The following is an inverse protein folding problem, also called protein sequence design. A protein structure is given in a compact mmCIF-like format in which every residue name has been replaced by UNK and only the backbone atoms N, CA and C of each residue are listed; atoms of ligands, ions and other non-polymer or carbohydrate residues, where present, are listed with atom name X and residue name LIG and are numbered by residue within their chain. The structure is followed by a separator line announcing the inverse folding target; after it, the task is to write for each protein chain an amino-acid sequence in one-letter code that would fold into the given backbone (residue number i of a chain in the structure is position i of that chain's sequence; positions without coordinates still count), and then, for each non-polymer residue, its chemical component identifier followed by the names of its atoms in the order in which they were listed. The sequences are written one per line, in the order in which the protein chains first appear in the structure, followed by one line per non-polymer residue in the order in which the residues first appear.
data_IF_284262105403
#
_entry.id   IF_284262105403
#
_cell.length_a   1.000
_cell.length_b   1.000
_cell.length_c   1.000
_cell.angle_alpha   90.00
_cell.angle_beta   90.00
_cell.angle_gamma   90.00
#
_symmetry.space_group_name_H-M   'P 1'
#
loop_
_entity.id
_entity.type
_entity.pdbx_description
1 polymer ?
#
# COMPACT_ATOMS: atom_id res chain seq x y z
N UNK A 1 -1.93 -3.18 -14.34
CA UNK A 1 -1.80 -4.46 -14.20
C UNK A 1 -2.02 -3.60 -12.35
N UNK A 2 -3.37 -4.01 -11.65
CA UNK A 2 -3.59 -3.73 -10.63
C UNK A 2 -2.94 -4.51 -9.82
N UNK A 3 -1.75 -4.97 -8.22
CA UNK A 3 -1.98 -5.99 -7.61
C UNK A 3 -1.85 -5.60 -6.71
N UNK A 4 -2.11 -6.40 -5.67
CA UNK A 4 -1.94 -6.53 -4.19
C UNK A 4 -1.11 -7.54 -3.91
N UNK A 5 0.00 -7.21 -3.38
CA UNK A 5 1.50 -8.29 -2.49
C UNK A 5 0.97 -8.38 -0.99
N UNK A 6 0.51 -9.63 -0.83
CA UNK A 6 0.23 -9.60 0.93
C UNK A 6 1.48 -10.76 1.59
N UNK A 7 1.85 -10.19 2.93
CA UNK A 7 3.03 -10.74 3.31
C UNK A 7 3.42 -10.70 5.03
N UNK A 8 3.91 -11.31 5.31
CA UNK A 8 4.61 -11.31 7.02
C UNK A 8 5.23 -10.03 6.84
N UNK A 9 5.50 -9.78 7.76
CA UNK A 9 6.51 -8.64 8.06
C UNK A 9 7.69 -9.03 8.44
N UNK A 10 8.95 -8.67 7.51
CA UNK A 10 10.53 -9.35 7.37
C UNK A 10 10.25 -9.99 6.17
N UNK A 11 8.89 -10.81 5.28
CA UNK A 11 8.81 -11.22 4.05
C UNK A 11 9.73 -10.69 2.57
N UNK A 12 10.33 -9.67 2.90
CA UNK A 12 10.50 -8.93 1.86
C UNK A 12 9.85 -8.09 0.67
N UNK A 13 8.60 -7.78 0.89
CA UNK A 13 7.75 -6.78 0.53
C UNK A 13 8.40 -5.59 -0.45
N UNK A 14 9.01 -4.82 0.48
CA UNK A 14 9.48 -3.64 0.54
C UNK A 14 10.98 -3.91 -0.59
N UNK A 15 11.40 -5.08 0.17
CA UNK A 15 12.68 -5.70 -0.94
C UNK A 15 12.71 -5.53 -2.27
N UNK A 16 11.52 -6.38 -2.55
CA UNK A 16 11.17 -6.67 -3.76
C UNK A 16 10.84 -5.28 -5.17
N UNK A 17 10.73 -3.88 -4.59
CA UNK A 17 10.74 -2.65 -5.18
C UNK A 17 12.13 -2.99 -5.67
N UNK A 18 12.96 -3.03 -5.08
CA UNK A 18 14.81 -2.74 -5.53
C UNK A 18 15.00 -3.95 -6.35
N UNK A 19 16.46 -3.78 -6.78
CA UNK A 19 17.51 -4.74 -7.53
C UNK A 19 17.86 -5.87 -6.22
N UNK A 20 17.83 -7.17 -6.86
CA UNK A 20 18.34 -8.09 -5.97
C UNK A 20 19.20 -8.85 -6.96
N UNK A 21 20.73 -8.13 -7.26
CA UNK A 21 21.07 -8.63 -7.96
C UNK A 21 22.00 -10.66 -8.09
N UNK A 22 21.98 -10.57 -6.27
CA UNK A 22 22.31 -12.13 -6.24
C UNK A 22 20.95 -13.28 -6.82
N UNK A 23 20.31 -12.57 -7.07
CA UNK A 23 18.64 -13.56 -7.70
C UNK A 23 18.78 -13.15 -9.41
N UNK A 24 19.11 -12.03 -9.85
CA UNK A 24 19.53 -11.54 -11.32
C UNK A 24 17.83 -10.45 -11.39
N UNK A 25 17.51 -10.28 -9.92
CA UNK A 25 16.06 -9.53 -10.34
C UNK A 25 16.46 -8.27 -10.22
N UNK A 26 15.96 -7.47 -11.45
CA UNK A 26 16.55 -5.97 -11.50
C UNK A 26 15.01 -4.88 -10.78
N UNK A 27 14.44 -5.25 -10.06
CA UNK A 27 13.27 -4.41 -9.60
C UNK A 27 12.70 -3.43 -10.14
N UNK A 28 12.04 -2.71 -9.69
CA UNK A 28 11.18 -1.51 -10.65
C UNK A 28 12.67 0.21 -11.00
N UNK A 29 11.77 0.13 -12.42
CA UNK A 29 12.77 0.97 -12.60
C UNK A 29 12.84 2.53 -11.69
N UNK A 30 13.90 3.00 -10.73
CA UNK A 30 13.22 4.25 -10.09
C UNK A 30 12.66 5.52 -10.85
N UNK A 31 12.98 5.22 -12.35
CA UNK A 31 12.79 6.38 -13.08
C UNK A 31 11.53 6.87 -13.63
N UNK A 32 10.93 5.22 -13.05
CA UNK A 32 9.62 5.07 -14.00
C UNK A 32 8.76 5.05 -12.91
N UNK A 33 8.95 5.10 -11.30
CA UNK A 33 8.28 4.23 -10.30
C UNK A 33 8.25 5.55 -9.31
N UNK A 34 7.06 5.35 -8.88
CA UNK A 34 6.73 6.56 -7.83
C UNK A 34 5.93 5.63 -6.71
N UNK A 35 6.77 5.77 -5.41
CA UNK A 35 6.98 5.01 -4.11
C UNK A 35 5.98 6.35 -3.19
N UNK A 36 4.50 6.07 -2.88
CA UNK A 36 3.92 6.23 -1.52
C UNK A 36 4.20 4.90 -0.54
N UNK A 37 4.71 6.16 0.57
CA UNK A 37 5.39 4.90 1.59
C UNK A 37 4.60 5.49 2.72
N UNK A 38 3.79 4.29 3.35
CA UNK A 38 2.78 4.34 4.59
C UNK A 38 3.74 4.78 6.04
N UNK A 39 4.77 4.34 6.14
CA UNK A 39 5.69 4.44 7.03
C UNK A 39 6.33 4.99 6.83
N UNK A 40 7.45 5.49 7.98
CA UNK A 40 8.59 6.59 7.55
C UNK A 40 9.77 5.83 8.01
N UNK A 41 10.47 4.92 7.17
CA UNK A 41 11.47 4.41 7.46
C UNK A 41 12.15 3.97 6.61
N UNK A 42 13.70 3.67 6.60
CA UNK A 42 14.35 3.81 5.14
C UNK A 42 13.76 1.94 4.19
N UNK A 43 14.09 2.56 3.19
CA UNK A 43 14.00 1.22 2.08
C UNK A 43 15.10 0.14 2.15
N UNK A 44 14.56 -1.18 2.06
CA UNK A 44 15.02 -2.28 2.38
C UNK A 44 16.63 -2.57 1.31
N UNK A 45 16.61 -1.97 0.36
CA UNK A 45 17.89 -2.20 -0.39
C UNK A 45 18.82 -1.47 -0.95
N UNK A 46 19.65 -1.72 -1.02
CA UNK A 46 20.88 -1.04 -1.59
C UNK A 46 20.90 0.14 -2.64
N UNK A 47 20.90 1.59 -2.06
CA UNK A 47 21.28 2.66 -2.82
C UNK A 47 19.69 3.64 -2.91
N UNK A 48 18.67 2.75 -2.56
CA UNK A 48 17.68 3.54 -2.43
C UNK A 48 17.45 4.89 -2.39
N UNK A 49 18.17 5.63 -1.23
CA UNK A 49 17.92 6.73 -1.30
C UNK A 49 18.32 7.86 -2.04
N UNK A 50 19.35 6.97 -2.75
CA UNK A 50 19.99 7.78 -4.38
C UNK A 50 18.54 7.71 -5.22
N UNK A 51 18.41 6.81 -5.15
CA UNK A 51 17.51 6.19 -6.13
C UNK A 51 16.28 6.70 -5.87
N UNK A 52 15.80 6.91 -5.00
CA UNK A 52 13.77 7.50 -4.25
C UNK A 52 14.38 8.61 -3.89
N UNK A 53 14.01 9.86 -4.25
CA UNK A 53 13.88 11.13 -3.59
C UNK A 53 12.84 11.08 -3.19
N UNK A 54 12.63 12.14 -1.57
CA UNK A 54 11.06 12.47 -1.00
C UNK A 54 10.70 13.41 -1.36
N UNK A 55 9.39 13.92 -1.72
CA UNK A 55 8.96 14.74 -2.16
C UNK A 55 7.79 15.19 -0.70
N UNK A 56 7.14 16.18 -1.40
CA UNK A 56 5.60 16.34 -0.65
C UNK A 56 4.45 16.48 -1.72
N UNK A 57 3.29 16.47 -1.53
CA UNK A 57 2.46 16.00 -2.26
C UNK A 57 2.54 17.70 -3.28
N UNK A 58 2.48 18.89 -2.74
CA UNK A 58 2.39 20.14 -3.42
C UNK A 58 3.67 20.44 -4.43
N UNK A 59 4.69 19.25 -4.38
CA UNK A 59 6.01 19.00 -5.18
C UNK A 59 6.25 17.37 -5.87
N UNK A 60 5.20 16.76 -5.88
CA UNK A 60 5.08 15.80 -6.61
C UNK A 60 6.53 15.06 -7.82
N UNK A 61 6.19 16.37 -8.67
CA UNK A 61 7.20 16.46 -9.74
C UNK A 61 8.68 16.24 -9.19
N UNK A 62 8.81 16.99 -8.27
CA UNK A 62 10.59 16.92 -7.82
C UNK A 62 11.04 16.04 -7.26
N UNK A 63 10.43 14.89 -6.97
CA UNK A 63 10.91 13.26 -6.61
C UNK A 63 10.20 12.36 -7.17
N UNK A 64 10.80 11.12 -6.60
CA UNK A 64 9.69 9.64 -6.90
C UNK A 64 9.25 9.05 -5.41
N UNK A 65 9.30 9.90 -4.62
CA UNK A 65 8.87 8.89 -2.91
C UNK A 65 8.38 9.72 -2.35
N UNK A 66 7.14 10.00 -1.82
CA UNK A 66 6.34 10.89 -0.45
C UNK A 66 5.93 9.50 0.55
N UNK A 67 6.27 10.39 1.92
CA UNK A 67 5.67 9.58 2.84
C UNK A 67 4.73 9.89 3.72
N UNK A 68 3.41 9.35 3.53
CA UNK A 68 2.10 9.62 4.12
C UNK A 68 1.00 8.14 4.22
N UNK A 69 0.65 8.58 5.64
CA UNK A 69 -0.55 7.90 5.79
C UNK A 69 -1.89 8.18 5.78
N UNK A 70 -2.10 9.29 5.29
CA UNK A 70 -3.23 10.00 5.37
C UNK A 70 -4.39 9.46 4.26
N UNK A 71 -5.26 8.77 4.19
CA UNK A 71 -6.08 8.21 3.31
C UNK A 71 -6.51 9.30 2.15
N UNK A 72 -7.21 10.30 2.55
CA UNK A 72 -7.28 11.53 1.54
C UNK A 72 -6.09 11.85 0.57
N UNK A 73 -5.11 12.28 1.45
CA UNK A 73 -3.70 12.05 0.97
C UNK A 73 -3.29 11.36 0.05
N UNK A 74 -3.08 9.91 -0.12
CA UNK A 74 -2.90 8.60 -0.45
C UNK A 74 -3.79 8.92 -2.04
N UNK A 75 -5.32 8.64 -1.68
CA UNK A 75 -5.66 8.47 -2.74
C UNK A 75 -5.82 9.92 -4.02
N UNK A 76 -5.76 11.20 -3.29
CA UNK A 76 -5.63 12.27 -3.93
C UNK A 76 -4.17 11.84 -4.99
N UNK A 77 -2.73 11.88 -3.99
CA UNK A 77 -1.60 10.90 -5.01
C UNK A 77 -1.56 10.11 -5.97
N UNK A 78 -2.24 8.86 -6.01
CA UNK A 78 -2.69 8.17 -6.56
C UNK A 78 -3.40 8.69 -7.78
N UNK A 79 -4.41 9.63 -7.86
CA UNK A 79 -5.46 10.12 -8.87
C UNK A 79 -4.17 10.96 -9.82
N UNK A 80 -3.60 11.74 -9.00
CA UNK A 80 -2.38 12.81 -10.00
C UNK A 80 -1.32 11.84 -10.31
N UNK A 81 -0.78 10.71 -10.11
CA UNK A 81 0.13 9.71 -10.46
C UNK A 81 -0.62 9.02 -11.67
N UNK A 82 -1.46 8.55 -12.03
CA UNK A 82 -2.36 8.55 -13.07
C UNK A 82 -2.27 8.76 -13.95
N UNK A 83 -1.96 10.31 -14.45
CA UNK A 83 -1.96 11.50 -14.90
C UNK A 83 -0.54 11.59 -15.50
N UNK A 84 0.50 11.18 -14.53
CA UNK A 84 1.90 11.29 -14.62
C UNK A 84 2.98 10.25 -15.74
N UNK A 85 3.83 10.77 -15.99
CA UNK A 85 4.85 9.96 -16.29
C UNK A 85 5.29 8.79 -15.81
N UNK A 86 4.77 8.61 -14.46
CA UNK A 86 5.11 7.09 -13.68
C UNK A 86 4.81 6.31 -14.40
N UNK A 87 5.02 4.87 -14.87
CA UNK A 87 4.68 3.67 -15.21
C UNK A 87 3.86 3.04 -14.01
N UNK A 88 5.16 2.97 -12.97
CA UNK A 88 4.82 2.14 -11.74
C UNK A 88 4.35 3.03 -10.37
N UNK A 89 2.88 2.82 -9.93
CA UNK A 89 2.67 3.13 -8.53
C UNK A 89 2.93 2.12 -7.44
N UNK A 90 3.66 2.70 -6.48
CA UNK A 90 4.06 1.36 -5.38
C UNK A 90 2.93 2.17 -4.29
N UNK A 91 2.00 1.24 -3.30
CA UNK A 91 1.71 1.70 -2.15
C UNK A 91 2.18 0.93 -0.94
N UNK A 92 3.46 1.10 -0.42
CA UNK A 92 4.23 0.33 0.41
C UNK A 92 3.50 0.54 2.02
N UNK A 93 3.12 -0.51 2.60
CA UNK A 93 2.82 -0.79 4.20
C UNK A 93 1.52 -0.07 4.08
N UNK A 94 0.94 -0.47 3.13
CA UNK A 94 -0.69 -0.29 3.07
C UNK A 94 -1.73 -0.23 4.60
N UNK A 95 -1.77 -0.85 5.47
CA UNK A 95 -1.96 -0.58 6.24
C UNK A 95 -1.85 -0.45 7.52
N UNK A 96 -1.04 0.11 7.69
CA UNK A 96 -0.81 1.85 8.39
C UNK A 96 -1.58 2.75 8.10
N UNK A 97 -2.22 2.94 6.96
CA UNK A 97 -2.98 3.60 7.10
C UNK A 97 -4.05 3.69 7.82
N UNK A 98 -5.05 2.60 7.81
CA UNK A 98 -5.85 2.33 8.96
C UNK A 98 -5.68 2.00 10.38
N UNK A 99 -4.47 1.23 10.80
CA UNK A 99 -3.82 1.36 11.77
C UNK A 99 -3.44 2.88 12.70
N UNK A 100 -2.79 3.31 12.20
CA UNK A 100 -2.39 5.01 13.03
C UNK A 100 -3.81 5.54 13.06
N UNK A 101 -4.67 5.89 11.69
CA UNK A 101 -6.03 6.55 12.19
C UNK A 101 -6.71 6.08 12.97
N UNK A 102 -6.84 4.51 13.09
CA UNK A 102 -7.19 4.13 14.26
C UNK A 102 -6.65 4.61 16.22
N UNK A 103 -5.09 4.73 16.05
CA UNK A 103 -4.38 4.60 17.00
C UNK A 103 -4.54 6.03 17.62
N UNK A 104 -4.44 7.02 16.56
CA UNK A 104 -4.43 8.47 16.47
C UNK A 104 -6.05 9.10 17.31
N UNK A 105 -6.88 7.66 16.76
CA UNK A 105 -8.64 8.68 17.27
C UNK A 105 -9.28 7.22 18.43
N UNK A 106 -8.40 6.31 18.72
CA UNK A 106 -8.65 5.28 19.78
C UNK A 106 -9.24 6.12 20.88
N UNK A 107 -9.17 7.12 21.55
CA UNK A 107 -9.75 7.71 22.68
C UNK A 107 -10.58 8.81 22.36
N UNK A 108 -10.96 8.63 21.29
CA UNK A 108 -12.08 9.78 21.25
C UNK A 108 -13.34 9.25 21.26
N UNK A 109 -13.98 8.10 21.39
CA UNK A 109 -14.92 7.38 21.69
C UNK A 109 -15.80 7.48 20.77
N UNK A 110 -16.69 6.21 20.41
CA UNK A 110 -18.24 6.41 18.99
C UNK A 110 -17.76 5.53 18.07
N UNK A 111 -19.11 5.40 17.17
CA UNK A 111 -18.69 4.36 15.96
C UNK A 111 -17.95 5.01 15.06
N UNK A 112 -17.75 6.26 15.27
CA UNK A 112 -17.17 7.47 13.95
C UNK A 112 -16.01 6.70 13.54
N UNK A 113 -14.88 6.56 14.29
CA UNK A 113 -13.37 6.09 13.50
C UNK A 113 -13.49 4.43 12.55
N UNK A 114 -13.78 3.78 13.12
CA UNK A 114 -14.46 2.61 12.21
C UNK A 114 -14.84 3.04 10.78
N UNK A 115 -15.93 4.09 10.83
CA UNK A 115 -16.71 4.18 9.63
C UNK A 115 -15.73 5.71 8.79
N UNK A 116 -15.21 6.34 9.54
CA UNK A 116 -14.04 7.09 8.80
C UNK A 116 -12.58 5.71 8.56
N UNK A 117 -12.48 5.21 8.98
CA UNK A 117 -11.16 4.11 8.70
C UNK A 117 -12.29 3.25 7.02
N UNK A 118 -13.15 2.99 6.92
CA UNK A 118 -13.31 2.87 5.91
C UNK A 118 -13.80 3.56 4.80
N UNK A 119 -14.42 4.37 4.54
CA UNK A 119 -14.37 5.98 3.67
C UNK A 119 -13.23 5.78 3.36
N UNK A 120 -12.13 5.79 4.41
CA UNK A 120 -10.50 6.25 3.85
C UNK A 120 -10.07 4.96 3.04
N UNK A 121 -10.02 4.01 3.53
CA UNK A 121 -10.08 2.73 2.48
C UNK A 121 -10.79 3.12 1.19
N UNK A 122 -12.14 3.13 1.32
CA UNK A 122 -12.74 3.40 0.10
C UNK A 122 -11.98 4.23 -0.85
N UNK A 123 -11.81 5.43 -0.86
CA UNK A 123 -11.14 6.59 -1.42
C UNK A 123 -9.78 6.14 -1.85
N UNK A 124 -9.57 5.19 -1.68
CA UNK A 124 -7.88 4.87 -1.92
C UNK A 124 -8.34 3.95 -3.12
N UNK A 125 -9.08 2.75 -2.56
CA UNK A 125 -9.85 1.85 -3.60
C UNK A 125 -10.39 2.53 -4.74
N UNK A 126 -11.00 3.42 -4.86
CA UNK A 126 -11.24 4.44 -5.72
C UNK A 126 -10.77 4.96 -6.66
N UNK A 127 -9.87 5.54 -6.19
CA UNK A 127 -8.63 5.59 -6.94
C UNK A 127 -7.80 4.79 -7.57
N UNK A 128 -7.23 3.63 -7.12
CA UNK A 128 -6.84 2.52 -7.50
C UNK A 128 -7.60 2.11 -9.13
N UNK A 129 -8.83 2.12 -8.92
CA UNK A 129 -9.89 1.27 -9.78
C UNK A 129 -9.77 2.16 -11.14
N UNK A 130 -9.13 3.96 -10.78
CA UNK A 130 -9.52 4.85 -11.56
C UNK A 130 -7.64 4.96 -12.53
N UNK A 131 -6.93 4.52 -12.06
CA UNK A 131 -5.48 4.10 -12.31
C UNK A 131 -5.81 3.65 -14.15
N UNK A 132 -5.22 4.18 -15.11
CA UNK A 132 -5.83 3.13 -16.40
C UNK A 132 -4.96 1.94 -16.56
N UNK A 133 -4.65 1.39 -17.47
CA UNK A 133 -4.58 -0.01 -17.94
C UNK A 133 -3.18 0.28 -18.24
N UNK A 134 -2.85 1.46 -18.47
CA UNK A 134 -1.11 1.73 -19.28
C UNK A 134 -0.39 1.93 -17.84
N UNK A 135 -1.08 1.77 -16.95
CA UNK A 135 0.03 1.66 -15.73
C UNK A 135 -0.14 0.98 -14.81
N UNK A 136 0.86 0.69 -14.07
CA UNK A 136 0.98 -0.62 -12.70
C UNK A 136 0.73 -0.11 -11.54
N UNK A 137 -0.22 -0.36 -10.54
CA UNK A 137 -0.21 -0.22 -9.16
C UNK A 137 0.28 -1.39 -7.96
N UNK A 138 1.45 -1.53 -7.68
CA UNK A 138 1.02 -2.00 -6.47
C UNK A 138 1.32 -1.96 -4.94
N UNK A 139 0.41 -2.54 -4.75
CA UNK A 139 0.12 -2.32 -3.02
C UNK A 139 0.51 -3.17 -2.07
N UNK A 140 1.43 -3.12 -1.48
CA UNK A 140 2.28 -3.91 -0.26
C UNK A 140 1.56 -4.14 1.14
N UNK A 141 1.17 -5.37 1.32
CA UNK A 141 0.47 -4.97 2.45
C UNK A 141 0.74 -6.34 3.79
N UNK A 142 0.04 -6.21 4.82
CA UNK A 142 0.20 -7.22 5.29
C UNK A 142 -1.04 -8.31 5.45
N UNK A 143 -0.83 -9.57 5.85
CA UNK A 143 -2.09 -10.75 5.79
C UNK A 143 -1.92 -11.06 7.36
N UNK A 144 -3.52 -11.52 7.54
CA UNK A 144 -3.83 -12.18 8.94
C UNK A 144 -4.23 -13.73 8.42
N UNK A 145 -3.86 -14.56 9.63
CA UNK A 145 -3.91 -16.10 9.00
C UNK A 145 -5.20 -16.10 9.95
N UNK A 146 -6.63 -17.12 9.43
CA UNK A 146 -7.36 -17.23 10.05
C UNK A 146 -7.22 -18.38 10.16
N UNK A 147 -7.51 -19.19 11.22
CA UNK A 147 -7.38 -20.76 11.76
C UNK A 147 -8.74 -21.49 12.17
N UNK A 148 -9.10 -22.60 12.12
CA UNK A 148 -9.73 -23.75 13.00
C UNK A 148 -9.79 -23.48 14.21
N UNK A 149 -10.55 -24.69 14.66
CA UNK A 149 -10.49 -24.69 15.90
C UNK A 149 -9.62 -25.77 16.50
N UNK A 150 -9.29 -26.48 15.34
CA UNK A 150 -7.61 -27.15 15.36
C UNK A 150 -6.07 -26.42 15.10
N UNK A 151 -6.24 -25.41 15.14
CA UNK A 151 -5.24 -24.47 14.60
C UNK A 151 -4.83 -24.85 13.19
N UNK A 152 -5.51 -25.12 12.29
CA UNK A 152 -5.04 -25.19 11.07
C UNK A 152 -5.90 -23.88 10.49
N UNK A 153 -4.67 -23.88 9.15
CA UNK A 153 -5.05 -22.83 8.30
C UNK A 153 -6.15 -22.56 7.25
N UNK A 154 -7.02 -21.95 8.16
CA UNK A 154 -8.32 -21.67 6.87
C UNK A 154 -8.39 -20.76 6.07
N UNK A 155 -7.85 -19.66 5.92
CA UNK A 155 -7.81 -18.64 4.68
C UNK A 155 -6.16 -17.61 5.35
N UNK A 156 -6.17 -17.02 4.06
CA UNK A 156 -4.72 -15.77 4.42
C UNK A 156 -5.94 -14.24 3.73
N UNK A 157 -5.85 -13.43 4.60
CA UNK A 157 -6.49 -12.14 3.95
C UNK A 157 -5.39 -10.85 4.41
N UNK A 158 -6.18 -10.07 3.97
CA UNK A 158 -5.55 -8.60 3.96
C UNK A 158 -5.93 -8.21 5.71
N UNK A 159 -4.97 -7.58 6.16
CA UNK A 159 -5.22 -7.28 7.51
C UNK A 159 -5.52 -6.34 7.61
N UNK A 160 -6.29 -6.38 8.05
CA UNK A 160 -7.82 -4.82 8.05
C UNK A 160 -7.29 -4.35 9.39
N UNK A 161 -8.17 -3.33 10.07
CA UNK A 161 -8.25 -2.60 11.21
C UNK A 161 -9.50 -2.09 11.41
N UNK A 162 -10.16 -2.83 12.08
CA UNK A 162 -11.74 -3.38 12.35
C UNK A 162 -12.33 -3.96 11.30
N UNK A 163 -13.86 -4.46 11.79
CA UNK A 163 -14.57 -4.89 10.98
C UNK A 163 -15.51 -4.28 9.57
N UNK A 164 -15.00 -3.11 10.18
CA UNK A 164 -15.60 -2.32 9.13
C UNK A 164 -15.06 -2.82 7.17
N UNK A 165 -13.75 -2.64 6.93
CA UNK A 165 -13.40 -2.72 6.07
C UNK A 165 -13.53 -4.33 5.80
N UNK A 166 -13.65 -5.41 6.38
CA UNK A 166 -13.77 -6.28 6.26
C UNK A 166 -15.22 -7.07 5.96
N UNK A 167 -16.45 -6.25 6.29
CA UNK A 167 -17.50 -6.78 5.91
C UNK A 167 -18.14 -5.51 4.86
N UNK A 168 -17.46 -5.39 4.55
CA UNK A 168 -17.75 -4.05 3.59
C UNK A 168 -17.12 -3.67 2.21
N UNK A 169 -15.93 -3.96 2.81
CA UNK A 169 -14.90 -3.49 1.78
C UNK A 169 -14.07 -5.16 1.24
N UNK A 170 -14.53 -5.80 0.08
CA UNK A 170 -13.27 -6.85 -0.24
C UNK A 170 -12.13 -6.73 -0.48
N UNK A 171 -10.89 -5.84 -0.18
CA UNK A 171 -9.85 -5.51 -0.52
C UNK A 171 -9.32 -6.27 -2.06
N UNK A 172 -9.04 -7.70 -1.64
CA UNK A 172 -8.63 -8.72 -2.39
C UNK A 172 -9.30 -8.44 -4.00
N UNK A 173 -10.85 -8.63 -4.02
CA UNK A 173 -11.49 -8.08 -5.18
C UNK A 173 -11.30 -7.12 -5.49
N UNK A 174 -10.71 -5.82 -5.21
CA UNK A 174 -10.38 -4.67 -6.34
C UNK A 174 -8.94 -4.96 -6.73
N UNK A 175 -8.37 -6.08 -6.89
CA UNK A 175 -7.27 -6.68 -7.49
C UNK A 175 -7.09 -7.01 -8.59
N UNK A 176 -6.74 -7.23 -9.61
CA UNK A 176 -6.66 -7.99 -10.74
C UNK A 176 -5.44 -9.64 -10.62
N UNK A 177 -4.68 -9.33 -9.46
CA UNK A 177 -3.65 -9.88 -9.00
C UNK A 177 -3.12 -9.58 -7.48
N UNK A 178 -3.35 -11.18 -7.12
CA UNK A 178 -3.45 -11.07 -5.60
C UNK A 178 -2.32 -12.16 -5.30
N UNK A 179 -1.51 -11.34 -4.73
CA UNK A 179 -0.11 -12.70 -4.83
C UNK A 179 0.03 -12.64 -3.01
N UNK A 180 0.37 -14.07 -2.53
CA UNK A 180 0.85 -14.34 -1.26
C UNK A 180 2.19 -14.47 -0.93
N UNK A 181 2.73 -14.31 0.10
CA UNK A 181 4.16 -14.65 0.39
C UNK A 181 4.67 -14.46 1.77
#
# INVERSE_FOLDING_TARGET
MKALILAKSGFGKSTSIGEIPELGIKGLDPKETYLISCVNKPLPFRGAAGKYKITTSAKIAKGNRIITNDAKEVASIIEMLANSPFKNIVLDDMNYISQDFYMKNALKGGWDCPKQIGYGMGLIFDAINKVPESKNILCLAHYEEYKDKNGDSLSYRYKSTGNMVDQYICPEGKFEVVLYG
#
